data_IF_786012096241
#
_entry.id   IF_786012096241
#
_cell.length_a   1.000
_cell.length_b   1.000
_cell.length_c   1.000
_cell.angle_alpha   90.00
_cell.angle_beta   90.00
_cell.angle_gamma   90.00
#
_symmetry.space_group_name_H-M   'P 1'
#
loop_
_entity.id
_entity.type
_entity.pdbx_description
1 polymer ?
#
# COMPACT_ATOMS: atom_id res chain seq x y z
N UNK A 1 -2.32 19.95 0.44
CA UNK A 1 -2.75 18.96 -0.90
C UNK A 1 -2.43 19.55 -1.96
N UNK A 2 -2.65 20.85 -2.32
CA UNK A 2 -2.52 21.40 -3.76
C UNK A 2 -1.37 21.14 -3.96
N UNK A 3 0.02 21.07 -3.77
CA UNK A 3 0.93 20.73 -4.54
C UNK A 3 1.30 19.55 -4.72
N UNK A 4 0.86 19.14 -3.65
CA UNK A 4 1.10 17.14 -4.00
C UNK A 4 0.31 16.75 -5.07
N UNK A 5 -0.89 17.24 -5.52
CA UNK A 5 -1.75 16.61 -6.46
C UNK A 5 -1.87 17.30 -7.71
N UNK A 6 -0.81 18.48 -8.10
CA UNK A 6 -0.89 19.32 -9.23
C UNK A 6 0.54 19.60 -9.60
N UNK A 7 1.24 18.94 -9.38
CA UNK A 7 2.47 18.17 -9.30
C UNK A 7 3.00 16.60 -10.40
N UNK A 8 3.61 16.97 -11.26
CA UNK A 8 3.37 15.56 -11.94
C UNK A 8 4.30 14.68 -10.97
N UNK A 9 4.46 13.54 -10.59
CA UNK A 9 4.64 12.20 -9.68
C UNK A 9 6.48 12.02 -10.27
N UNK A 10 7.46 12.05 -10.08
CA UNK A 10 8.51 11.34 -10.31
C UNK A 10 9.40 12.53 -11.15
N UNK A 11 9.00 13.58 -11.59
CA UNK A 11 10.29 14.36 -12.01
C UNK A 11 11.62 14.87 -11.42
N UNK A 12 11.56 14.80 -10.13
CA UNK A 12 12.78 14.79 -9.32
C UNK A 12 12.85 16.33 -8.33
N UNK A 13 13.58 16.54 -7.97
CA UNK A 13 14.03 17.67 -7.79
C UNK A 13 15.47 17.58 -6.87
N UNK A 14 16.13 18.83 -7.12
CA UNK A 14 16.07 19.39 -8.73
C UNK A 14 15.68 18.54 -9.89
N UNK A 15 15.94 19.59 -10.78
CA UNK A 15 14.85 18.19 -12.10
C UNK A 15 16.37 17.69 -13.04
N UNK A 16 17.32 18.39 -13.03
CA UNK A 16 18.44 17.67 -13.29
C UNK A 16 19.22 16.15 -12.62
N UNK A 17 18.45 16.02 -11.20
CA UNK A 17 18.60 14.97 -10.76
C UNK A 17 17.13 13.75 -11.05
N UNK A 18 16.61 14.25 -11.96
CA UNK A 18 15.39 13.44 -11.77
C UNK A 18 16.09 11.61 -12.28
N UNK A 19 16.90 11.47 -12.98
CA UNK A 19 17.59 9.82 -13.48
C UNK A 19 17.92 9.24 -12.25
N UNK A 20 19.33 9.72 -11.50
CA UNK A 20 19.20 9.29 -10.02
C UNK A 20 18.47 9.08 -9.05
N UNK A 21 16.91 9.77 -8.87
CA UNK A 21 16.18 9.59 -8.23
C UNK A 21 15.17 8.87 -8.34
N UNK A 22 15.23 8.62 -9.68
CA UNK A 22 14.03 7.51 -10.48
C UNK A 22 14.32 6.42 -10.36
N UNK A 23 15.91 6.05 -10.52
CA UNK A 23 16.78 4.69 -10.53
C UNK A 23 16.67 4.10 -8.66
N UNK A 24 16.83 5.23 -8.28
CA UNK A 24 17.20 4.71 -6.58
C UNK A 24 15.78 4.91 -5.77
N UNK A 25 14.89 5.43 -6.34
CA UNK A 25 13.08 4.69 -5.99
C UNK A 25 12.85 3.65 -6.35
N UNK A 26 13.32 2.83 -8.15
CA UNK A 26 13.18 1.84 -8.24
C UNK A 26 13.68 0.47 -7.55
N UNK A 27 15.48 1.14 -7.16
CA UNK A 27 15.91 0.22 -6.43
C UNK A 27 15.36 -0.07 -4.98
N UNK A 28 14.63 0.84 -4.53
CA UNK A 28 14.23 1.05 -2.74
C UNK A 28 12.59 -0.05 -3.12
N UNK A 29 11.97 0.14 -4.49
CA UNK A 29 11.21 -0.90 -4.38
C UNK A 29 11.74 -1.96 -4.66
N UNK A 30 12.81 -2.43 -5.21
CA UNK A 30 13.36 -4.05 -5.32
C UNK A 30 14.20 -4.53 -3.98
N UNK A 31 14.48 -3.23 -3.28
CA UNK A 31 15.02 -4.32 -1.90
C UNK A 31 13.76 -3.82 -0.77
N UNK A 32 12.73 -3.24 -0.97
CA UNK A 32 11.05 -3.60 0.05
C UNK A 32 10.67 -5.08 -0.92
N UNK A 33 10.54 -5.58 -1.61
CA UNK A 33 10.02 -6.49 -2.18
C UNK A 33 10.78 -7.71 -1.97
N UNK A 34 12.20 -7.62 -1.58
CA UNK A 34 13.15 -8.42 -1.24
C UNK A 34 13.34 -8.87 0.09
N UNK A 35 12.99 -8.22 0.87
CA UNK A 35 12.42 -8.08 2.61
C UNK A 35 11.25 -8.43 2.86
N UNK A 36 10.06 -7.84 2.43
CA UNK A 36 8.32 -8.55 2.47
C UNK A 36 8.43 -9.84 2.28
N UNK A 37 7.70 -10.23 2.95
CA UNK A 37 6.95 -11.63 2.48
C UNK A 37 6.57 -12.12 1.07
N UNK A 38 6.46 -12.61 0.31
CA UNK A 38 6.62 -13.49 -1.45
C UNK A 38 4.86 -12.83 -1.30
N UNK A 39 4.16 -12.93 -0.35
CA UNK A 39 2.58 -12.91 -0.30
C UNK A 39 2.74 -11.65 0.46
N UNK A 40 2.08 -10.84 0.50
CA UNK A 40 1.60 -9.76 0.66
C UNK A 40 0.51 -10.20 1.79
N UNK A 41 -0.27 -10.64 1.70
CA UNK A 41 -1.18 -11.51 2.54
C UNK A 41 -0.87 -12.52 3.26
N UNK A 42 0.65 -13.20 3.44
CA UNK A 42 1.13 -13.56 4.63
C UNK A 42 1.91 -12.83 5.63
N UNK A 43 2.05 -11.92 4.80
CA UNK A 43 2.56 -10.55 5.97
C UNK A 43 1.54 -10.26 6.91
N UNK A 44 0.13 -9.52 6.20
CA UNK A 44 -0.97 -9.06 6.91
C UNK A 44 -1.29 -10.33 7.92
N UNK A 45 -1.14 -11.79 8.04
CA UNK A 45 -1.91 -12.59 8.28
C UNK A 45 -0.43 -13.35 9.63
N UNK A 46 0.56 -12.46 9.60
CA UNK A 46 1.24 -12.64 10.77
C UNK A 46 1.86 -11.79 11.63
N UNK A 47 0.96 -10.60 11.26
CA UNK A 47 0.89 -9.36 12.03
C UNK A 47 -0.16 -9.83 13.26
N UNK A 48 -0.06 -9.42 14.93
CA UNK A 48 -1.53 -9.26 15.26
C UNK A 48 -2.75 -9.29 14.72
N UNK A 49 -3.23 -10.20 14.53
CA UNK A 49 -5.08 -10.13 14.32
C UNK A 49 -5.78 -9.19 14.67
N UNK A 50 -6.04 -8.93 15.98
CA UNK A 50 -6.59 -7.70 16.26
C UNK A 50 -6.19 -6.56 16.46
N UNK A 51 -4.69 -6.28 16.01
CA UNK A 51 -4.59 -4.83 15.54
C UNK A 51 -4.78 -5.08 14.07
N UNK A 52 -4.79 -5.73 12.80
CA UNK A 52 -5.49 -5.97 11.43
C UNK A 52 -7.34 -5.41 11.75
N UNK A 53 -7.62 -6.42 12.36
CA UNK A 53 -9.37 -6.84 12.65
C UNK A 53 -9.11 -4.78 13.05
N UNK A 54 -9.17 -4.41 13.88
CA UNK A 54 -9.14 -3.07 14.50
C UNK A 54 -9.10 -1.92 13.58
N UNK A 55 -8.03 -2.40 12.58
CA UNK A 55 -7.94 -1.22 11.23
C UNK A 55 -8.52 -1.32 10.65
N UNK A 56 -9.54 -2.05 10.05
CA UNK A 56 -10.15 -2.69 9.33
C UNK A 56 -11.87 -2.57 9.16
N UNK A 57 -12.08 -2.30 10.80
CA UNK A 57 -13.50 -2.19 11.50
C UNK A 57 -14.58 -0.83 10.74
N UNK A 58 -13.63 0.29 10.91
CA UNK A 58 -14.03 1.42 10.64
C UNK A 58 -15.45 1.51 9.43
N UNK A 59 -16.19 1.87 9.99
CA UNK A 59 -17.25 2.11 8.60
C UNK A 59 -16.89 2.58 7.47
N UNK A 60 -16.14 4.01 7.69
CA UNK A 60 -15.55 4.36 6.41
C UNK A 60 -14.57 4.44 5.82
N UNK A 61 -13.68 3.30 6.32
CA UNK A 61 -12.64 2.07 5.74
C UNK A 61 -13.65 0.94 4.94
N UNK A 62 -14.57 0.20 5.64
CA UNK A 62 -14.97 -0.84 4.92
C UNK A 62 -15.78 0.29 4.10
N UNK A 63 -16.62 0.94 4.09
CA UNK A 63 -17.39 1.73 2.80
C UNK A 63 -16.29 2.09 1.73
N UNK A 64 -14.97 2.86 2.07
CA UNK A 64 -14.31 2.76 0.50
C UNK A 64 -13.42 1.67 0.50
N UNK A 65 -13.27 0.59 0.80
CA UNK A 65 -12.66 -0.53 0.57
C UNK A 65 -13.16 -1.27 -0.42
N UNK A 66 -14.61 -1.58 0.19
CA UNK A 66 -15.47 -2.68 -0.68
C UNK A 66 -16.01 -1.92 -1.76
N UNK A 67 -16.29 -0.84 -2.05
CA UNK A 67 -16.67 -0.23 -3.29
C UNK A 67 -15.29 -0.15 -4.19
N UNK A 68 -14.01 0.35 -4.13
CA UNK A 68 -12.96 0.09 -4.65
C UNK A 68 -12.09 -0.72 -5.00
N UNK A 69 -12.20 -2.11 -4.30
CA UNK A 69 -10.77 -3.16 -4.42
C UNK A 69 -10.74 -3.56 -5.29
N UNK A 70 -10.00 -3.96 -5.72
CA UNK A 70 -9.38 -4.75 -6.86
C UNK A 70 -8.90 -6.07 -6.80
N UNK A 71 -8.75 -6.35 -5.61
CA UNK A 71 -7.82 -7.65 -5.42
C UNK A 71 -9.52 -8.98 -4.38
N UNK A 72 -9.87 -9.56 -5.17
CA UNK A 72 -10.92 -10.77 -4.36
C UNK A 72 -10.17 -11.61 -3.21
N UNK A 73 -9.00 -11.53 -3.20
CA UNK A 73 -8.23 -12.48 -2.04
C UNK A 73 -8.00 -11.31 -0.61
N UNK A 74 -7.61 -10.10 -1.45
CA UNK A 74 -7.60 -9.08 -0.16
C UNK A 74 -9.38 -8.62 0.59
N UNK A 75 -9.89 -8.85 -0.37
CA UNK A 75 -11.97 -8.69 -0.26
C UNK A 75 -12.07 -9.69 0.64
N UNK A 76 -11.52 -11.43 0.81
CA UNK A 76 -11.76 -12.15 1.43
C UNK A 76 -11.35 -12.56 3.03
N UNK A 77 -9.98 -11.79 2.85
CA UNK A 77 -9.06 -11.92 3.70
C UNK A 77 -10.00 -10.96 4.98
N UNK A 78 -10.30 -10.01 4.30
CA UNK A 78 -10.83 -8.71 5.39
C UNK A 78 -12.08 -8.77 5.44
N UNK A 79 -13.16 -9.66 4.61
CA UNK A 79 -14.37 -10.15 5.37
C UNK A 79 -14.04 -11.37 6.38
N UNK A 80 -13.27 -11.74 6.53
CA UNK A 80 -12.62 -13.23 7.35
C UNK A 80 -12.53 -13.00 8.55
N UNK A 81 -12.07 -11.35 8.93
CA UNK A 81 -11.76 -10.83 9.95
C UNK A 81 -12.93 -9.32 10.53
N UNK A 82 -14.13 -9.26 9.79
CA UNK A 82 -15.03 -8.78 10.36
C UNK A 82 -16.55 -9.37 10.73
N UNK A 83 -16.43 -10.86 10.73
CA UNK A 83 -17.45 -11.59 10.82
C UNK A 83 -18.22 -11.70 9.96
#
# INVERSE_FOLDING_TARGET
>A
MKKLSAATRGEGYPLERKEPQVRNASILNDVKAAVIKENYLDTLKAIDQELVRTAVSGERFQQCFFENNQSPEIEAYVKSLLG
#
